data_IF_266509611067
#
_entry.id   IF_266509611067
#
_cell.length_a   1.000
_cell.length_b   1.000
_cell.length_c   1.000
_cell.angle_alpha   90.00
_cell.angle_beta   90.00
_cell.angle_gamma   90.00
#
_symmetry.space_group_name_H-M   'P 1'
#
loop_
_entity.id
_entity.type
_entity.pdbx_description
1 polymer ?
#
# COMPACT_ATOMS: atom_id res chain seq x y z
N UNK A 1 57.15 23.97 0.36
CA UNK A 1 58.51 22.58 0.21
C UNK A 1 57.65 21.55 -0.90
N UNK A 2 58.27 21.41 -1.90
CA UNK A 2 57.80 20.42 -2.58
C UNK A 2 57.11 18.87 -2.30
N UNK A 3 56.30 18.17 -2.46
CA UNK A 3 56.16 16.82 -1.58
C UNK A 3 57.03 15.86 -2.25
N UNK A 4 57.36 15.08 -1.74
CA UNK A 4 58.51 13.95 -2.39
C UNK A 4 57.60 13.39 -3.69
N UNK A 5 58.01 13.13 -4.52
CA UNK A 5 56.84 12.28 -5.45
C UNK A 5 56.72 11.26 -5.23
N UNK A 6 57.47 10.00 -4.47
CA UNK A 6 56.69 8.60 -4.17
C UNK A 6 55.84 8.33 -2.83
N UNK A 7 55.27 9.62 -2.61
CA UNK A 7 54.17 9.61 -1.36
C UNK A 7 53.07 8.41 -1.73
N UNK A 8 52.75 8.46 -2.46
CA UNK A 8 51.91 7.64 -3.39
C UNK A 8 51.93 5.72 -3.07
N UNK A 9 53.29 5.93 -3.08
CA UNK A 9 53.62 4.14 -2.99
C UNK A 9 53.02 4.21 -1.30
N UNK A 10 52.83 3.07 -1.33
CA UNK A 10 52.41 2.47 0.10
C UNK A 10 53.49 1.52 0.38
N UNK A 11 54.53 1.55 1.77
CA UNK A 11 55.40 0.48 1.49
C UNK A 11 54.72 -0.20 2.29
N UNK A 12 53.76 -0.67 2.48
CA UNK A 12 53.00 -1.74 3.89
C UNK A 12 52.35 -2.08 2.73
N UNK A 13 51.75 -1.98 1.54
CA UNK A 13 50.62 -2.56 0.91
C UNK A 13 51.86 -3.94 -0.37
N UNK A 14 51.81 -4.63 -0.04
CA UNK A 14 52.73 -5.58 -0.70
C UNK A 14 51.82 -5.67 -2.42
N UNK A 15 50.32 -5.86 -2.72
CA UNK A 15 49.74 -5.81 -3.93
C UNK A 15 49.92 -4.81 -4.62
N UNK A 16 50.35 -3.20 -4.05
CA UNK A 16 50.51 -2.08 -4.68
C UNK A 16 52.14 -2.20 -5.13
N UNK A 17 53.25 -3.18 -4.80
CA UNK A 17 54.34 -2.89 -4.72
C UNK A 17 54.61 -4.25 -6.25
N UNK A 18 53.87 -5.04 -5.84
CA UNK A 18 53.38 -5.96 -6.71
C UNK A 18 53.38 -5.72 -8.23
N UNK A 19 52.23 -5.02 -8.08
CA UNK A 19 51.21 -3.85 -9.16
C UNK A 19 52.45 -3.37 -9.67
N UNK A 20 53.11 -2.31 -9.10
CA UNK A 20 54.00 -1.41 -9.69
C UNK A 20 55.48 -2.23 -10.04
N UNK A 21 55.53 -3.25 -10.09
CA UNK A 21 57.00 -3.95 -10.46
C UNK A 21 56.00 -4.88 -12.25
N UNK A 22 55.02 -4.87 -11.86
CA UNK A 22 54.48 -5.82 -12.97
C UNK A 22 54.03 -4.34 -14.29
N UNK A 23 53.39 -3.56 -13.54
CA UNK A 23 53.13 -2.09 -14.68
C UNK A 23 54.97 -1.69 -15.00
N UNK A 24 55.84 -1.99 -14.34
CA UNK A 24 57.05 -1.53 -14.90
C UNK A 24 57.34 -2.32 -16.17
N UNK A 25 57.48 -3.38 -15.80
CA UNK A 25 58.01 -5.09 -16.53
C UNK A 25 56.95 -4.96 -17.81
N UNK A 26 55.88 -4.55 -17.92
CA UNK A 26 55.10 -4.02 -19.01
C UNK A 26 55.07 -3.48 -19.94
N UNK A 27 55.66 -2.13 -19.40
CA UNK A 27 55.64 -0.91 -20.24
C UNK A 27 57.61 0.00 -20.27
N UNK A 28 58.10 -0.96 -19.82
CA UNK A 28 59.58 -0.70 -20.11
C UNK A 28 60.32 -1.67 -20.72
N UNK A 29 60.75 -1.60 -22.09
CA UNK A 29 61.19 -2.33 -23.19
C UNK A 29 62.57 -2.31 -22.91
N UNK A 30 63.27 -1.43 -22.31
CA UNK A 30 64.91 -1.00 -22.22
C UNK A 30 65.43 -1.12 -21.20
N UNK A 31 64.73 -1.98 -20.29
CA UNK A 31 65.44 -2.76 -18.84
C UNK A 31 66.24 -1.66 -18.15
N UNK A 32 65.67 -0.59 -18.05
CA UNK A 32 65.97 0.75 -17.17
C UNK A 32 65.86 0.69 -15.46
N UNK A 33 65.43 -0.68 -15.02
CA UNK A 33 64.82 -1.06 -13.68
C UNK A 33 65.64 -2.41 -13.69
N UNK A 34 66.55 -2.60 -13.09
CA UNK A 34 66.92 -4.17 -12.80
C UNK A 34 65.85 -4.99 -11.63
N UNK A 35 64.85 -5.11 -12.75
CA UNK A 35 63.58 -5.67 -12.19
C UNK A 35 63.92 -7.60 -12.13
N UNK A 36 65.28 -7.69 -10.86
CA UNK A 36 64.54 -9.22 -10.35
C UNK A 36 63.99 -8.96 -9.43
N UNK A 37 62.78 -9.32 -10.26
CA UNK A 37 61.88 -10.23 -9.10
C UNK A 37 61.86 -10.46 -8.09
N UNK A 38 62.97 -10.78 -7.23
CA UNK A 38 62.73 -11.65 -6.02
C UNK A 38 63.95 -10.73 -5.12
N UNK A 39 64.41 -9.94 -5.84
CA UNK A 39 64.97 -8.57 -4.66
C UNK A 39 64.37 -7.35 -4.10
N UNK A 40 63.23 -7.15 -4.77
CA UNK A 40 62.34 -6.14 -4.99
C UNK A 40 61.18 -5.75 -3.98
N UNK A 41 60.79 -6.67 -3.07
CA UNK A 41 59.75 -6.61 -2.75
C UNK A 41 60.03 -5.58 -1.12
N UNK A 42 61.06 -4.98 -0.99
CA UNK A 42 61.47 -4.05 -0.58
C UNK A 42 60.62 -2.96 -0.84
N UNK A 43 59.58 -2.52 -0.38
CA UNK A 43 59.40 -0.60 -0.37
C UNK A 43 60.89 0.60 -0.75
N UNK A 44 61.58 0.25 -0.11
CA UNK A 44 62.49 1.26 0.22
C UNK A 44 63.62 1.29 -0.89
N UNK A 45 64.25 -0.17 -1.53
CA UNK A 45 64.75 -0.05 -2.54
C UNK A 45 64.33 0.24 -3.45
N UNK A 46 62.75 0.16 -3.84
CA UNK A 46 62.19 0.20 -5.16
C UNK A 46 62.23 1.49 -5.27
N UNK A 47 61.65 2.69 -4.20
CA UNK A 47 61.67 3.65 -3.97
C UNK A 47 63.14 4.48 -4.27
N UNK A 48 63.76 3.76 -3.59
CA UNK A 48 65.37 4.42 -4.54
C UNK A 48 66.02 4.59 -5.71
N UNK A 49 65.26 2.79 -6.40
CA UNK A 49 65.45 2.82 -8.34
C UNK A 49 65.24 3.77 -8.67
N UNK A 50 63.85 4.09 -8.49
CA UNK A 50 62.57 5.01 -9.10
C UNK A 50 63.19 6.32 -8.82
N UNK A 51 64.04 6.93 -7.90
CA UNK A 51 64.27 8.11 -7.11
C UNK A 51 65.55 8.44 -8.36
N UNK A 52 66.53 7.89 -8.04
CA UNK A 52 67.57 7.62 -9.00
C UNK A 52 67.30 8.14 -10.26
N UNK A 53 66.28 7.59 -10.72
CA UNK A 53 65.68 8.13 -12.42
C UNK A 53 65.25 9.05 -12.29
N UNK A 54 64.74 9.80 -11.35
CA UNK A 54 63.45 10.85 -11.63
C UNK A 54 64.85 12.11 -12.27
N UNK A 55 65.45 12.13 -12.31
CA UNK A 55 66.58 13.29 -13.39
C UNK A 55 66.29 13.33 -14.76
N UNK A 56 65.49 12.15 -15.56
CA UNK A 56 65.39 11.77 -16.71
C UNK A 56 63.97 12.17 -16.62
N UNK A 57 63.12 13.64 -17.56
CA UNK A 57 61.95 13.82 -18.06
C UNK A 57 61.24 12.91 -18.77
N UNK A 58 61.56 11.73 -19.31
CA UNK A 58 60.82 10.90 -20.07
C UNK A 58 60.41 10.28 -19.22
N UNK A 59 61.47 9.88 -17.96
CA UNK A 59 60.80 8.74 -16.87
C UNK A 59 60.20 9.58 -15.86
N UNK A 60 60.38 10.64 -15.59
CA UNK A 60 58.96 11.32 -15.10
C UNK A 60 57.64 11.36 -15.56
N UNK A 61 57.28 11.90 -16.85
CA UNK A 61 56.38 11.42 -17.60
C UNK A 61 55.23 9.69 -17.44
N UNK A 62 56.30 8.59 -17.80
CA UNK A 62 55.89 7.29 -17.73
C UNK A 62 55.76 6.80 -15.97
N UNK A 63 56.27 8.05 -14.79
CA UNK A 63 56.11 7.78 -13.42
C UNK A 63 54.74 8.23 -13.28
N UNK A 64 54.24 9.48 -14.02
CA UNK A 64 52.87 10.25 -13.10
C UNK A 64 51.91 9.13 -14.16
N UNK A 65 52.22 8.76 -15.54
CA UNK A 65 51.28 7.89 -16.26
C UNK A 65 51.16 6.13 -15.18
N UNK A 66 51.91 5.86 -14.75
CA UNK A 66 51.89 4.72 -13.78
C UNK A 66 51.19 5.23 -12.50
N UNK A 67 51.45 6.47 -11.89
CA UNK A 67 50.88 6.67 -10.90
C UNK A 67 48.97 7.23 -11.56
N UNK A 68 49.18 7.77 -12.32
CA UNK A 68 47.42 7.48 -12.63
C UNK A 68 46.71 5.97 -13.18
N UNK A 69 47.66 5.42 -13.60
CA UNK A 69 47.06 3.98 -13.94
C UNK A 69 46.70 3.08 -12.58
N UNK A 70 47.52 3.49 -11.04
CA UNK A 70 47.42 2.60 -10.48
C UNK A 70 45.56 3.33 -9.50
N UNK A 71 45.83 4.62 -9.69
CA UNK A 71 44.85 5.60 -8.70
C UNK A 71 43.38 4.66 -9.67
N UNK A 72 43.43 4.57 -11.13
CA UNK A 72 41.83 4.29 -11.66
C UNK A 72 41.74 2.72 -11.34
N UNK A 73 43.01 1.98 -11.05
CA UNK A 73 42.78 0.15 -10.97
C UNK A 73 42.44 0.32 -9.50
N UNK A 74 43.12 1.19 -8.45
CA UNK A 74 42.60 1.09 -6.76
C UNK A 74 41.16 1.34 -6.81
N UNK A 75 40.74 2.66 -7.76
CA UNK A 75 39.37 2.78 -7.99
C UNK A 75 38.24 1.89 -7.97
N UNK A 76 38.97 0.51 -9.23
CA UNK A 76 38.05 -0.46 -9.90
C UNK A 76 38.12 -1.53 -8.89
N UNK A 77 38.39 -1.22 -7.95
CA UNK A 77 38.75 -2.36 -6.79
C UNK A 77 38.06 -2.43 -5.73
N UNK A 78 37.42 -1.05 -5.62
CA UNK A 78 36.36 -1.40 -4.61
C UNK A 78 34.94 -1.22 -5.03
N UNK A 79 34.27 -2.69 -4.61
CA UNK A 79 33.56 -3.70 -5.75
C UNK A 79 32.28 -3.20 -5.59
N UNK A 80 32.04 -1.73 -4.25
CA UNK A 80 30.46 -1.33 -3.90
C UNK A 80 30.41 0.10 -3.80
N UNK A 81 31.16 1.10 -4.32
CA UNK A 81 31.35 2.11 -4.96
C UNK A 81 30.71 2.84 -6.41
N UNK A 82 29.42 2.99 -6.52
CA UNK A 82 29.38 3.71 -7.99
C UNK A 82 28.93 5.05 -7.93
N UNK A 83 29.51 5.75 -8.75
CA UNK A 83 29.83 7.49 -8.12
C UNK A 83 28.69 7.48 -9.76
N UNK A 84 27.85 8.77 -9.23
CA UNK A 84 26.91 9.40 -9.70
C UNK A 84 27.34 11.00 -9.94
N UNK A 85 27.34 11.26 -10.91
CA UNK A 85 27.05 13.38 -11.08
C UNK A 85 25.96 13.64 -11.15
N UNK A 86 25.60 14.50 -9.98
CA UNK A 86 24.32 14.85 -10.22
C UNK A 86 24.73 16.80 -10.05
N UNK A 87 23.67 16.88 -10.74
CA UNK A 87 23.70 18.85 -10.79
C UNK A 87 22.54 18.93 -9.84
N UNK A 88 23.05 20.31 -9.19
CA UNK A 88 22.13 20.65 -8.34
C UNK A 88 22.36 22.24 -8.25
N UNK A 89 21.40 22.94 -7.57
CA UNK A 89 20.74 24.85 -7.57
C UNK A 89 22.23 24.57 -6.87
N UNK A 90 22.57 26.19 -6.68
CA UNK A 90 23.71 26.96 -6.11
C UNK A 90 23.02 26.79 -4.49
N UNK A 91 21.77 27.26 -4.33
CA UNK A 91 21.82 27.28 -2.97
C UNK A 91 21.66 25.88 -2.61
N UNK A 92 20.98 24.75 -2.88
CA UNK A 92 21.28 23.07 -2.57
C UNK A 92 22.52 23.17 -1.84
N UNK A 93 23.47 23.42 -2.63
CA UNK A 93 24.86 23.31 -2.55
C UNK A 93 25.42 23.99 -1.31
N UNK A 94 25.04 25.33 -1.33
CA UNK A 94 25.33 26.11 -0.41
C UNK A 94 24.81 25.71 1.24
N UNK A 95 24.04 25.28 1.22
CA UNK A 95 23.01 24.50 2.62
C UNK A 95 23.97 23.37 2.74
N UNK A 96 23.93 22.48 1.47
CA UNK A 96 24.59 21.04 1.68
C UNK A 96 26.10 21.70 2.77
N UNK A 97 27.22 22.16 1.86
CA UNK A 97 28.40 22.86 2.78
C UNK A 97 27.48 23.18 4.35
N UNK A 98 27.26 24.01 4.17
CA UNK A 98 26.86 24.13 6.04
C UNK A 98 26.08 23.26 7.02
N UNK A 99 25.59 22.34 6.23
CA UNK A 99 25.36 21.16 6.97
C UNK A 99 26.50 20.29 7.03
N UNK A 100 27.27 19.89 5.93
CA UNK A 100 28.66 19.56 6.11
C UNK A 100 29.37 20.07 7.25
N UNK A 101 29.71 21.47 7.34
CA UNK A 101 30.22 22.05 8.40
C UNK A 101 30.17 21.68 9.54
N UNK A 102 28.67 21.96 10.19
CA UNK A 102 27.95 22.01 11.04
C UNK A 102 27.77 20.51 11.67
N UNK A 103 27.70 19.08 10.88
CA UNK A 103 27.97 18.21 11.61
C UNK A 103 29.78 17.31 11.75
N UNK A 104 30.39 18.26 10.68
CA UNK A 104 32.29 17.55 11.16
C UNK A 104 32.11 16.74 9.55
N UNK A 105 31.56 16.69 8.94
CA UNK A 105 31.38 15.47 7.72
C UNK A 105 31.78 15.92 6.54
N UNK A 106 31.58 15.09 4.99
CA UNK A 106 31.79 15.73 4.13
C UNK A 106 31.25 15.73 3.44
N UNK A 107 30.59 16.37 2.47
CA UNK A 107 29.22 17.14 1.53
C UNK A 107 29.18 15.22 1.37
N UNK A 108 29.32 14.73 0.60
CA UNK A 108 28.87 13.37 0.34
C UNK A 108 28.22 12.70 1.36
N UNK A 109 29.27 12.81 2.57
CA UNK A 109 28.50 11.61 3.74
C UNK A 109 26.98 12.20 4.34
N UNK A 110 27.18 13.55 4.13
CA UNK A 110 25.66 14.02 4.70
C UNK A 110 24.89 13.83 3.72
N UNK A 111 24.96 13.90 2.43
CA UNK A 111 24.06 13.97 1.63
C UNK A 111 23.39 11.91 1.49
N UNK A 112 24.36 11.01 1.73
CA UNK A 112 24.12 10.10 2.01
C UNK A 112 23.35 9.29 2.80
N UNK A 113 23.42 10.13 4.19
CA UNK A 113 22.83 9.88 5.58
C UNK A 113 21.31 10.96 5.28
N UNK A 114 21.10 11.91 4.52
CA UNK A 114 19.86 12.56 4.20
C UNK A 114 18.89 11.75 3.49
N UNK A 115 19.57 10.84 2.22
CA UNK A 115 18.85 10.03 1.33
C UNK A 115 18.48 8.33 2.14
N UNK A 116 19.03 8.58 3.15
CA UNK A 116 18.66 7.08 4.23
C UNK A 116 17.94 7.37 5.15
N UNK A 117 17.87 8.76 5.67
CA UNK A 117 16.98 9.28 6.80
C UNK A 117 15.35 9.44 5.77
N UNK A 118 15.38 10.14 4.58
CA UNK A 118 14.20 10.18 4.00
C UNK A 118 13.79 9.36 2.81
N UNK A 119 14.51 8.24 2.95
CA UNK A 119 14.07 6.53 2.47
C UNK A 119 13.47 5.49 3.65
N UNK A 120 14.05 5.58 5.43
CA UNK A 120 13.40 5.28 5.88
C UNK A 120 12.22 5.72 6.34
N UNK A 121 12.07 7.55 6.67
CA UNK A 121 10.94 8.56 6.73
C UNK A 121 9.84 7.36 5.56
N UNK A 122 10.03 7.44 4.34
CA UNK A 122 9.15 6.99 3.35
C UNK A 122 8.53 5.63 3.81
N UNK A 123 9.67 4.91 3.94
CA UNK A 123 9.21 3.35 4.23
C UNK A 123 8.04 3.44 5.07
N UNK A 124 8.44 4.34 6.04
CA UNK A 124 7.46 4.10 7.50
C UNK A 124 6.44 4.72 7.32
N UNK A 125 6.10 6.26 7.06
CA UNK A 125 4.65 6.59 5.92
C UNK A 125 3.95 5.39 5.31
N UNK A 126 4.74 4.74 4.61
CA UNK A 126 3.93 4.28 3.59
C UNK A 126 3.66 2.82 3.99
N UNK A 127 4.04 2.17 5.38
CA UNK A 127 3.36 1.04 6.12
C UNK A 127 2.53 1.94 7.09
N UNK A 128 2.45 2.75 7.70
CA UNK A 128 1.47 3.13 8.79
C UNK A 128 0.09 3.44 7.65
N UNK A 129 0.36 4.27 6.29
CA UNK A 129 -0.60 4.06 5.86
C UNK A 129 -1.35 2.95 5.04
N UNK A 130 -0.77 1.92 4.67
CA UNK A 130 -1.14 0.69 4.41
C UNK A 130 -1.94 0.18 5.87
N UNK A 131 -1.41 0.37 6.95
CA UNK A 131 -2.31 -0.46 8.15
C UNK A 131 -3.43 0.34 8.35
N UNK A 132 -3.54 1.87 8.31
CA UNK A 132 -4.72 2.86 8.53
C UNK A 132 -5.66 2.53 7.35
N UNK A 133 -5.09 2.76 6.15
CA UNK A 133 -6.30 2.06 4.80
C UNK A 133 -6.79 0.79 5.05
N UNK A 134 -6.16 -0.31 5.75
CA UNK A 134 -6.33 -1.51 5.88
C UNK A 134 -7.63 -1.69 7.45
N UNK A 135 -7.41 -0.91 8.28
CA UNK A 135 -8.34 -0.56 9.37
C UNK A 135 -9.42 -0.02 8.73
N UNK A 136 -9.43 0.86 7.94
CA UNK A 136 -10.48 2.37 7.58
C UNK A 136 -11.63 1.04 6.59
N UNK A 137 -11.03 0.21 5.77
CA UNK A 137 -11.45 -0.34 4.58
C UNK A 137 -12.34 -1.54 5.69
N UNK A 138 -11.67 -2.19 6.78
CA UNK A 138 -12.52 -3.52 7.81
C UNK A 138 -13.49 -2.54 8.47
N UNK A 139 -13.55 -1.26 8.99
CA UNK A 139 -14.32 -0.56 9.50
C UNK A 139 -15.41 0.22 8.58
N UNK A 140 -15.10 0.30 7.36
CA UNK A 140 -16.63 0.50 6.27
C UNK A 140 -17.21 -0.94 6.10
N UNK A 141 -16.53 -1.95 5.99
CA UNK A 141 -16.81 -3.38 5.83
C UNK A 141 -18.04 -3.73 7.02
N UNK A 142 -17.77 -3.83 8.19
CA UNK A 142 -18.20 -3.92 9.25
C UNK A 142 -19.46 -2.82 9.92
N UNK A 143 -19.38 -1.50 9.33
CA UNK A 143 -20.67 -0.97 9.43
C UNK A 143 -21.41 -1.04 8.10
N UNK A 144 -21.20 -1.07 6.91
CA UNK A 144 -22.21 -1.81 5.69
C UNK A 144 -22.73 -3.34 6.52
N UNK A 145 -22.18 -4.39 7.31
CA UNK A 145 -22.83 -5.66 7.49
C UNK A 145 -23.84 -5.45 8.64
N UNK A 146 -23.46 -4.02 9.45
CA UNK A 146 -24.49 -3.85 10.79
C UNK A 146 -25.74 -2.91 10.05
N UNK A 147 -25.51 -2.17 9.20
CA UNK A 147 -26.80 -1.43 8.21
C UNK A 147 -27.47 -2.32 7.48
N UNK A 148 -27.23 -3.38 7.32
CA UNK A 148 -27.89 -4.71 6.44
C UNK A 148 -28.39 -5.38 7.13
N UNK A 149 -27.62 -5.80 8.19
CA UNK A 149 -27.94 -6.77 9.26
C UNK A 149 -29.35 -6.15 9.96
N UNK A 150 -29.04 -4.38 10.40
CA UNK A 150 -30.54 -3.50 11.06
C UNK A 150 -31.22 -3.28 9.80
N UNK A 151 -31.30 -3.58 8.61
CA UNK A 151 -31.90 -2.92 7.42
C UNK A 151 -32.89 -4.52 7.67
N UNK A 152 -31.96 -5.62 7.47
CA UNK A 152 -32.81 -6.85 7.85
C UNK A 152 -34.05 -6.91 8.96
N UNK A 153 -33.17 -6.58 9.92
CA UNK A 153 -34.25 -6.75 10.94
C UNK A 153 -35.40 -6.06 10.84
N UNK A 154 -35.72 -4.51 10.39
CA UNK A 154 -36.32 -4.09 10.09
C UNK A 154 -37.55 -4.44 9.17
N UNK A 155 -36.72 -5.01 7.93
CA UNK A 155 -38.15 -5.40 7.13
C UNK A 155 -38.74 -6.77 7.49
N UNK A 156 -38.16 -7.19 8.36
CA UNK A 156 -38.46 -8.73 9.10
C UNK A 156 -39.81 -8.42 9.91
N UNK A 157 -39.26 -7.07 10.73
CA UNK A 157 -40.09 -7.19 11.68
C UNK A 157 -41.67 -6.29 11.38
N UNK A 158 -41.33 -5.07 10.09
CA UNK A 158 -42.33 -4.72 9.21
C UNK A 158 -43.47 -5.74 8.56
N UNK A 159 -42.73 -7.28 8.18
CA UNK A 159 -43.07 -8.03 7.20
C UNK A 159 -44.36 -8.82 8.68
N UNK A 160 -43.48 -8.94 9.97
CA UNK A 160 -44.38 -9.75 10.65
C UNK A 160 -45.72 -8.98 10.95
N UNK A 161 -45.68 -7.40 11.73
CA UNK A 161 -46.51 -6.77 11.67
C UNK A 161 -47.48 -6.55 10.87
N UNK A 162 -47.48 -6.62 9.37
CA UNK A 162 -48.48 -6.73 8.54
C UNK A 162 -48.94 -7.30 8.41
N UNK A 163 -48.30 -8.85 8.29
CA UNK A 163 -48.99 -10.08 9.07
C UNK A 163 -49.87 -10.31 9.79
N UNK A 164 -49.75 -9.58 11.15
CA UNK A 164 -50.30 -9.23 11.79
C UNK A 164 -51.68 -8.80 11.80
N UNK A 165 -51.67 -7.44 11.11
CA UNK A 165 -52.94 -6.39 10.76
C UNK A 165 -53.56 -7.20 10.00
N UNK A 166 -52.74 -8.07 9.00
CA UNK A 166 -54.04 -8.53 7.53
C UNK A 166 -54.41 -9.24 8.35
N UNK A 167 -53.66 -10.71 9.81
CA UNK A 167 -54.93 -11.37 10.16
C UNK A 167 -56.06 -10.77 11.14
N UNK A 168 -55.82 -9.37 11.98
CA UNK A 168 -56.13 -8.83 12.56
C UNK A 168 -57.77 -8.25 11.76
N UNK A 169 -57.47 -7.70 10.77
CA UNK A 169 -58.45 -7.00 10.30
C UNK A 169 -59.16 -8.29 8.90
N UNK A 170 -58.98 -9.29 8.53
CA UNK A 170 -59.51 -10.58 8.32
C UNK A 170 -60.52 -10.92 9.39
N UNK A 171 -59.81 -11.72 10.74
CA UNK A 171 -61.05 -11.63 12.02
C UNK A 171 -61.95 -10.99 12.04
N UNK A 172 -61.68 -9.33 11.94
CA UNK A 172 -62.34 -8.73 12.64
C UNK A 172 -63.69 -8.07 11.78
N UNK A 173 -63.10 -8.00 9.94
CA UNK A 173 -64.08 -8.13 9.22
C UNK A 173 -65.20 -8.90 9.06
N UNK A 174 -64.68 -10.33 9.34
CA UNK A 174 -65.49 -10.94 9.79
C UNK A 174 -66.70 -11.42 11.04
N UNK A 175 -66.32 -10.75 11.77
CA UNK A 175 -67.07 -10.89 13.04
C UNK A 175 -68.01 -9.35 12.82
N UNK A 176 -67.68 -8.44 12.21
CA UNK A 176 -68.84 -7.52 11.58
C UNK A 176 -69.85 -8.35 10.44
N UNK A 177 -69.04 -8.86 9.43
CA UNK A 177 -70.08 -9.57 8.68
C UNK A 177 -70.78 -10.59 9.30
N UNK A 178 -70.43 -11.46 10.01
CA UNK A 178 -71.20 -12.22 10.95
C UNK A 178 -72.09 -11.75 11.94
N UNK A 179 -72.94 -11.34 12.01
CA UNK A 179 -73.78 -10.44 13.16
C UNK A 179 -74.09 -11.36 14.66
N UNK A 180 -72.65 -11.53 15.10
CA UNK A 180 -72.99 -12.16 16.62
C UNK A 180 -72.66 -14.12 16.62
N UNK A 181 -72.07 -14.33 15.78
CA UNK A 181 -71.72 -15.79 15.81
C UNK A 181 -70.13 -15.72 16.20
N UNK A 182 -69.75 -16.67 16.78
CA UNK A 182 -68.45 -17.04 16.90
C UNK A 182 -67.16 -17.15 16.06
N UNK A 183 -65.66 -16.39 16.52
CA UNK A 183 -64.68 -16.95 15.70
C UNK A 183 -64.91 -18.02 14.94
N UNK A 184 -64.78 -18.35 13.44
CA UNK A 184 -64.86 -18.99 12.13
C UNK A 184 -65.90 -19.24 11.63
N UNK A 185 -66.98 -19.24 11.73
CA UNK A 185 -68.27 -19.18 10.83
C UNK A 185 -67.78 -19.04 9.75
N UNK A 186 -68.31 -19.94 8.98
CA UNK A 186 -68.35 -20.25 7.10
C UNK A 186 -68.94 -18.78 6.84
N UNK A 187 -68.51 -17.75 6.07
CA UNK A 187 -69.37 -16.34 5.79
C UNK A 187 -70.31 -17.07 4.47
N UNK A 188 -71.47 -16.92 4.46
CA UNK A 188 -72.61 -17.87 3.82
C UNK A 188 -72.92 -16.38 3.07
N UNK A 189 -73.40 -16.52 1.58
CA UNK A 189 -74.05 -15.64 0.68
C UNK A 189 -73.81 -14.07 0.95
N UNK A 190 -74.92 -13.28 1.56
CA UNK A 190 -75.29 -11.90 1.76
C UNK A 190 -73.88 -11.53 2.62
N UNK A 191 -73.53 -12.63 3.23
CA UNK A 191 -72.26 -12.16 4.11
C UNK A 191 -70.68 -12.07 3.76
N UNK A 192 -70.60 -12.75 2.29
CA UNK A 192 -69.54 -12.40 1.87
C UNK A 192 -69.44 -11.30 1.18
N UNK A 193 -70.33 -10.41 1.00
CA UNK A 193 -70.28 -9.70 -0.03
C UNK A 193 -69.69 -8.33 1.23
N UNK A 194 -70.83 -8.66 2.45
CA UNK A 194 -70.81 -7.85 3.54
C UNK A 194 -68.87 -7.27 4.21
N UNK A 195 -68.75 -8.55 4.10
CA UNK A 195 -66.71 -8.42 4.41
C UNK A 195 -66.17 -7.73 3.55
N UNK A 196 -66.48 -8.47 1.66
CA UNK A 196 -65.49 -7.68 0.89
C UNK A 196 -65.82 -6.36 1.31
N UNK A 197 -66.44 -5.64 1.20
CA UNK A 197 -66.88 -4.41 0.82
C UNK A 197 -66.74 -3.30 2.63
N UNK A 198 -66.77 -4.06 3.85
CA UNK A 198 -65.70 -3.67 5.20
C UNK A 198 -64.28 -3.76 4.76
N UNK A 199 -63.76 -4.90 4.41
CA UNK A 199 -62.15 -5.17 3.61
C UNK A 199 -61.69 -4.25 3.29
N UNK A 200 -62.30 -3.85 1.97
CA UNK A 200 -61.92 -2.82 0.91
C UNK A 200 -62.09 -1.28 1.62
N UNK A 201 -63.08 -0.86 2.40
CA UNK A 201 -63.61 0.18 2.83
C UNK A 201 -62.31 0.55 3.98
N UNK A 202 -61.72 -1.04 4.66
CA UNK A 202 -60.73 -0.34 5.45
C UNK A 202 -59.37 -0.52 5.15
N UNK A 203 -58.88 -0.97 3.82
CA UNK A 203 -57.93 -1.18 2.75
C UNK A 203 -57.11 0.30 2.56
N UNK A 204 -58.83 0.74 2.36
CA UNK A 204 -58.83 2.22 1.51
C UNK A 204 -57.95 3.40 2.39
N UNK A 205 -58.45 3.14 3.53
CA UNK A 205 -58.17 4.11 4.98
C UNK A 205 -56.62 3.75 5.01
N UNK A 206 -56.07 2.59 4.90
CA UNK A 206 -55.09 2.54 5.78
C UNK A 206 -53.67 2.72 4.46
N UNK A 207 -54.19 2.91 3.31
CA UNK A 207 -53.03 3.05 1.90
C UNK A 207 -52.37 4.15 2.25
N UNK A 208 -53.24 4.95 2.80
CA UNK A 208 -52.39 6.80 2.82
C UNK A 208 -51.29 6.46 3.95
N UNK A 209 -51.47 5.94 5.05
CA UNK A 209 -50.26 5.62 5.93
C UNK A 209 -49.38 4.50 5.60
N UNK A 210 -49.66 3.48 4.91
CA UNK A 210 -48.74 2.71 4.57
C UNK A 210 -48.39 3.07 3.21
N UNK A 211 -48.12 4.13 2.72
CA UNK A 211 -47.39 4.31 1.49
C UNK A 211 -46.19 4.44 1.60
N UNK A 212 -45.50 4.28 2.54
CA UNK A 212 -43.71 4.29 2.36
C UNK A 212 -43.39 2.83 2.50
N UNK A 213 -44.09 1.74 3.21
CA UNK A 213 -44.06 0.30 3.71
C UNK A 213 -43.97 -0.13 2.04
N UNK A 214 -45.32 0.47 1.00
CA UNK A 214 -45.23 -0.37 -0.17
C UNK A 214 -43.87 -0.18 -0.88
N UNK A 215 -43.01 0.57 -0.60
CA UNK A 215 -41.95 0.97 -1.42
C UNK A 215 -41.07 0.35 -0.87
N UNK A 216 -41.12 -0.73 0.26
CA UNK A 216 -40.03 -1.65 0.60
C UNK A 216 -40.58 -3.11 -0.06
N UNK A 217 -39.90 -3.49 -0.84
CA UNK A 217 -39.98 -4.92 -1.49
C UNK A 217 -40.11 -6.05 -0.31
N UNK A 218 -40.84 -6.46 0.70
CA UNK A 218 -41.46 -7.06 1.56
C UNK A 218 -41.17 -8.60 0.93
N UNK A 219 -40.74 -9.40 1.70
CA UNK A 219 -41.17 -11.30 1.21
C UNK A 219 -42.38 -11.20 0.61
N UNK A 220 -43.36 -11.06 1.99
CA UNK A 220 -44.90 -11.16 1.77
C UNK A 220 -45.84 -10.54 1.13
N UNK A 221 -44.76 -9.33 0.47
CA UNK A 221 -45.98 -8.42 -0.57
C UNK A 221 -46.53 -7.78 0.32
N UNK A 222 -47.79 -6.66 0.25
CA UNK A 222 -48.12 -5.77 0.35
C UNK A 222 -49.44 -6.22 1.51
N UNK A 223 -49.83 -5.32 2.02
CA UNK A 223 -51.16 -5.60 2.89
C UNK A 223 -52.23 -5.95 2.25
N UNK A 224 -52.53 -5.29 1.07
CA UNK A 224 -53.58 -5.76 0.27
C UNK A 224 -53.06 -6.76 -0.58
N UNK A 225 -52.43 -7.52 -1.06
CA UNK A 225 -51.89 -8.73 -1.81
C UNK A 225 -51.86 -10.03 -0.72
N UNK A 226 -51.87 -9.54 0.95
CA UNK A 226 -51.93 -10.99 1.91
C UNK A 226 -53.55 -10.51 2.42
N UNK A 227 -54.01 -9.90 2.08
CA UNK A 227 -55.79 -9.38 2.37
C UNK A 227 -56.70 -10.21 1.00
N UNK A 228 -55.94 -9.91 0.18
CA UNK A 228 -56.57 -10.86 -1.13
C UNK A 228 -56.13 -12.45 -1.28
N UNK A 229 -55.28 -12.81 -0.69
CA UNK A 229 -55.16 -14.22 -0.50
C UNK A 229 -55.98 -14.63 0.17
N UNK A 230 -56.45 -13.79 1.40
CA UNK A 230 -56.91 -14.60 2.67
C UNK A 230 -58.54 -14.32 1.95
N UNK A 231 -59.08 -13.51 1.82
CA UNK A 231 -60.25 -13.13 0.45
C UNK A 231 -60.67 -14.43 -0.25
N UNK A 232 -59.45 -14.88 -0.99
CA UNK A 232 -59.57 -16.03 -1.71
C UNK A 232 -59.49 -17.18 -1.06
N UNK A 233 -58.66 -17.53 -0.04
CA UNK A 233 -59.23 -18.66 0.77
C UNK A 233 -60.41 -18.56 1.14
N UNK A 234 -60.93 -17.66 2.03
CA UNK A 234 -62.63 -17.93 2.45
C UNK A 234 -63.72 -17.94 1.29
N UNK A 235 -62.84 -17.45 -0.23
CA UNK A 235 -64.22 -17.55 -1.27
C UNK A 235 -63.66 -19.71 -1.31
N UNK A 236 -63.00 -20.34 -1.25
CA UNK A 236 -62.68 -21.28 -1.78
C UNK A 236 -62.76 -22.44 -0.67
N UNK A 237 -63.42 -22.42 0.64
CA UNK A 237 -63.74 -22.41 1.60
C UNK A 237 -65.27 -23.09 2.10
N UNK A 238 -66.18 -23.17 0.50
CA UNK A 238 -67.31 -24.00 0.95
C UNK A 238 -67.28 -25.59 0.93
N UNK A 239 -67.87 -25.81 2.40
CA UNK A 239 -67.61 -26.93 2.35
C UNK A 239 -68.05 -28.06 1.23
N UNK A 240 -67.88 -28.97 0.92
CA UNK A 240 -68.47 -30.12 0.50
C UNK A 240 -69.28 -30.89 1.24
N UNK A 241 -70.99 -30.31 0.85
CA UNK A 241 -71.92 -31.41 1.66
C UNK A 241 -71.90 -33.03 0.63
#
# INVERSE_FOLDING_TARGET
MPRPPHVWIDRQNPAQLAWIMDYLGRHQRDFTVPVDRHYLLDANALIAALDARMDNPLFRERYRKMQTAWRKQKSRQAPHRRTVTYQLHNEVLDLLDKLARKRGGTKVGVLEEIIQDAWYQHDRAAKQLKKTSASYKARLKDQRTKYQHAEWVYRDTIDALLEALADNMDQRCCLEAVIGEYDNAPLVGTDKAAYQSLLEARLSTLEAPLRDVKLLRLRKGSLAHRLSERAQARNIAAPHE
#
